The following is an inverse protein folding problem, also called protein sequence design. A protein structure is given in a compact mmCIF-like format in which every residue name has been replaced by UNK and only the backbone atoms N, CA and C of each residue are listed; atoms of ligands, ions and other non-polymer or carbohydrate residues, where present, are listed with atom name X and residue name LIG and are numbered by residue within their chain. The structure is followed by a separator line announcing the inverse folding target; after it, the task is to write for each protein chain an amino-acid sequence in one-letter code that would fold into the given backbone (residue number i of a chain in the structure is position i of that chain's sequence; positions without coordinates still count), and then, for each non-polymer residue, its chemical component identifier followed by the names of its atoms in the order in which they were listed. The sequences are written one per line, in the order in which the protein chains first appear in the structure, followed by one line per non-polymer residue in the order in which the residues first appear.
data_IF_206862863164
#
_entry.id   IF_206862863164
#
_cell.length_a   1.000
_cell.length_b   1.000
_cell.length_c   1.000
_cell.angle_alpha   90.00
_cell.angle_beta   90.00
_cell.angle_gamma   90.00
#
_symmetry.space_group_name_H-M   'P 1'
#
loop_
_entity.id
_entity.type
_entity.pdbx_description
1 polymer ?
#
# COMPACT_ATOMS: atom_id res chain seq x y z
N UNK A 1 -60.52 20.75 -22.00
CA UNK A 1 -60.56 20.25 -21.17
C UNK A 1 -59.25 20.15 -20.81
N UNK A 2 -58.63 19.84 -19.95
CA UNK A 2 -57.80 19.79 -19.52
C UNK A 2 -57.28 19.25 -19.19
N UNK A 3 -56.06 18.74 -19.82
CA UNK A 3 -55.47 17.75 -20.05
C UNK A 3 -54.46 17.92 -18.93
N UNK A 4 -53.79 16.90 -18.60
CA UNK A 4 -52.83 16.94 -17.38
C UNK A 4 -51.57 16.13 -17.77
N UNK A 5 -50.98 16.13 -17.84
CA UNK A 5 -50.08 15.43 -17.99
C UNK A 5 -49.01 15.33 -17.17
N UNK A 6 -48.53 15.94 -16.55
CA UNK A 6 -47.28 16.09 -15.49
C UNK A 6 -46.91 14.49 -15.03
N UNK A 7 -47.76 13.82 -14.94
CA UNK A 7 -47.57 12.68 -14.13
C UNK A 7 -46.37 11.30 -15.11
N UNK A 8 -45.40 11.94 -15.65
CA UNK A 8 -44.46 11.03 -16.47
C UNK A 8 -42.78 11.41 -15.59
N UNK A 9 -43.39 13.23 -15.12
CA UNK A 9 -42.02 13.32 -14.95
C UNK A 9 -41.24 13.04 -13.13
N UNK A 10 -41.87 12.54 -12.58
CA UNK A 10 -41.95 12.24 -11.28
C UNK A 10 -41.46 10.66 -11.49
N UNK A 11 -41.80 10.05 -12.78
CA UNK A 11 -41.36 8.56 -12.51
C UNK A 11 -39.81 8.46 -13.31
N UNK A 12 -39.52 9.35 -14.46
CA UNK A 12 -38.44 9.73 -14.95
C UNK A 12 -37.52 10.05 -13.50
N UNK A 13 -37.74 10.60 -12.52
CA UNK A 13 -36.90 11.14 -11.74
C UNK A 13 -36.16 10.03 -10.95
N UNK A 14 -37.26 9.15 -10.23
CA UNK A 14 -37.28 8.03 -9.68
C UNK A 14 -36.35 7.07 -10.38
N UNK A 15 -36.47 6.78 -11.78
CA UNK A 15 -35.58 5.74 -12.68
C UNK A 15 -34.28 6.41 -12.64
N UNK A 16 -34.11 7.87 -13.12
CA UNK A 16 -32.55 8.52 -13.26
C UNK A 16 -32.32 8.06 -11.52
N UNK A 17 -32.40 8.29 -10.61
CA UNK A 17 -31.87 8.21 -9.27
C UNK A 17 -31.34 6.33 -9.23
N UNK A 18 -32.15 5.69 -9.31
CA UNK A 18 -31.93 4.52 -9.30
C UNK A 18 -30.68 3.71 -9.73
N UNK A 19 -30.52 4.38 -11.33
CA UNK A 19 -29.54 4.10 -11.86
C UNK A 19 -28.19 4.41 -11.14
N UNK A 20 -28.35 6.25 -10.64
CA UNK A 20 -27.49 6.21 -10.08
C UNK A 20 -26.75 5.71 -8.86
N UNK A 21 -27.44 5.25 -7.89
CA UNK A 21 -27.34 4.46 -6.87
C UNK A 21 -26.91 3.22 -7.08
N UNK A 22 -27.15 2.50 -8.39
CA UNK A 22 -26.50 1.08 -8.36
C UNK A 22 -25.11 1.62 -9.60
N UNK A 23 -25.18 2.74 -9.76
CA UNK A 23 -23.92 2.91 -10.49
C UNK A 23 -22.21 3.25 -9.67
N UNK A 24 -22.72 3.94 -8.50
CA UNK A 24 -22.35 4.40 -7.06
C UNK A 24 -21.72 2.74 -6.44
N UNK A 25 -22.66 2.13 -6.12
CA UNK A 25 -22.45 0.73 -5.45
C UNK A 25 -21.57 -0.16 -6.03
N UNK A 26 -21.38 -0.20 -7.63
CA UNK A 26 -20.98 -1.08 -8.42
C UNK A 26 -19.33 -0.12 -8.35
N UNK A 27 -19.45 1.12 -8.08
CA UNK A 27 -17.62 2.03 -8.13
C UNK A 27 -16.99 1.54 -6.60
N UNK A 28 -17.89 1.12 -5.22
CA UNK A 28 -17.74 0.61 -4.04
C UNK A 28 -17.01 -0.14 -4.19
N UNK A 29 -17.83 -1.52 -4.77
CA UNK A 29 -17.69 -2.43 -5.15
C UNK A 29 -15.93 -2.83 -5.41
N UNK A 30 -16.12 -1.97 -6.51
CA UNK A 30 -14.61 -2.51 -7.39
C UNK A 30 -13.29 -1.95 -6.63
N UNK A 31 -13.88 -0.81 -5.41
CA UNK A 31 -12.23 -0.08 -4.65
C UNK A 31 -12.19 -1.21 -3.50
N UNK A 32 -13.81 -1.79 -3.24
CA UNK A 32 -13.18 -3.26 -2.35
C UNK A 32 -12.46 -4.15 -2.54
N UNK A 33 -12.47 -4.37 -4.09
CA UNK A 33 -11.83 -5.47 -4.71
C UNK A 33 -10.40 -5.77 -4.87
N UNK A 34 -9.91 -4.09 -4.43
CA UNK A 34 -8.50 -4.26 -4.97
C UNK A 34 -7.63 -4.14 -3.57
N UNK A 35 -8.37 -4.10 -2.39
CA UNK A 35 -7.67 -4.17 -0.77
C UNK A 35 -7.06 -5.50 -0.39
N UNK A 36 -7.68 -6.43 -1.50
CA UNK A 36 -7.87 -8.05 -0.98
C UNK A 36 -6.23 -8.54 -1.54
N UNK A 37 -5.12 -7.91 -2.18
CA UNK A 37 -4.18 -8.47 -3.33
C UNK A 37 -3.03 -8.21 -2.08
N UNK A 38 -2.89 -7.75 -0.87
CA UNK A 38 -1.84 -6.96 -0.48
C UNK A 38 -1.05 -7.73 0.77
N UNK A 39 -1.60 -9.21 1.06
CA UNK A 39 -1.15 -9.16 2.13
C UNK A 39 0.05 -10.67 1.94
N UNK A 40 0.97 -10.03 1.60
CA UNK A 40 2.52 -10.78 1.50
C UNK A 40 3.24 -10.68 2.71
N UNK A 41 3.17 -11.72 3.18
CA UNK A 41 4.13 -12.06 4.71
C UNK A 41 5.11 -11.61 4.62
N UNK A 42 5.73 -11.22 5.65
CA UNK A 42 7.45 -10.65 5.81
C UNK A 42 7.87 -11.16 7.32
N UNK A 43 9.11 -11.04 7.20
CA UNK A 43 9.33 -11.91 8.36
C UNK A 43 9.37 -10.15 9.65
N UNK A 44 9.23 -10.89 10.45
CA UNK A 44 8.74 -9.86 12.01
C UNK A 44 7.43 -9.18 12.05
N UNK A 45 6.46 -9.69 11.05
CA UNK A 45 5.17 -9.20 11.25
C UNK A 45 4.31 -8.94 12.97
N UNK A 46 4.94 -10.00 13.94
CA UNK A 46 4.38 -9.72 15.06
C UNK A 46 4.94 -8.17 15.97
N UNK A 47 5.87 -7.49 15.11
CA UNK A 47 5.86 -6.41 15.68
C UNK A 47 5.29 -5.30 14.75
N UNK A 48 4.53 -5.63 14.14
CA UNK A 48 3.29 -4.86 13.08
C UNK A 48 2.75 -4.24 13.62
N UNK A 49 2.60 -4.03 14.94
CA UNK A 49 1.54 -3.26 16.29
C UNK A 49 2.76 -2.14 16.12
N UNK A 50 3.53 -2.51 16.37
CA UNK A 50 4.63 -1.09 17.11
C UNK A 50 4.94 -0.20 15.82
N UNK A 51 4.52 -0.18 14.82
CA UNK A 51 4.98 0.48 13.60
C UNK A 51 4.18 1.51 13.41
N UNK A 52 4.39 2.89 12.96
CA UNK A 52 3.88 3.78 12.85
C UNK A 52 3.46 3.86 10.98
N UNK A 53 4.36 3.51 10.05
CA UNK A 53 4.47 3.19 9.16
C UNK A 53 4.28 1.83 8.33
N UNK A 54 3.21 1.88 7.56
CA UNK A 54 3.01 0.38 6.56
C UNK A 54 4.24 -0.03 6.13
N UNK A 55 4.03 -1.64 5.93
CA UNK A 55 5.04 -1.63 5.06
C UNK A 55 4.85 -1.42 3.45
N UNK A 56 3.97 -1.51 3.51
CA UNK A 56 4.01 -0.28 1.59
C UNK A 56 4.46 0.72 1.93
N UNK A 57 3.99 1.38 2.63
CA UNK A 57 4.86 3.05 2.46
C UNK A 57 6.38 2.93 2.88
N UNK A 58 6.82 1.95 3.24
CA UNK A 58 8.28 1.93 3.93
C UNK A 58 8.84 1.41 2.87
N UNK A 59 8.11 0.21 1.78
CA UNK A 59 8.55 -0.10 0.37
C UNK A 59 8.68 0.90 -0.26
N UNK A 60 7.63 1.90 -0.78
CA UNK A 60 7.88 2.69 -1.52
C UNK A 60 9.14 4.00 -0.95
N UNK A 61 9.26 4.09 0.34
CA UNK A 61 10.30 4.56 0.44
C UNK A 61 11.59 4.05 0.11
N UNK A 62 11.67 2.82 0.30
CA UNK A 62 12.81 1.85 -0.02
C UNK A 62 13.17 1.96 -1.77
N UNK A 63 12.06 1.52 -2.55
CA UNK A 63 12.46 2.15 -3.87
C UNK A 63 12.44 2.87 -4.25
N UNK A 64 12.45 3.98 -3.59
CA UNK A 64 12.75 5.42 -4.19
C UNK A 64 14.26 5.96 -3.87
N UNK A 65 14.72 5.18 -2.31
CA UNK A 65 15.80 5.15 -1.90
C UNK A 65 16.97 5.29 -3.07
N UNK A 66 16.70 3.62 -3.50
CA UNK A 66 17.59 2.91 -4.41
C UNK A 66 16.36 1.68 -5.19
N UNK A 67 16.22 2.35 -6.58
CA UNK A 67 15.27 1.18 -7.24
C UNK A 67 16.28 -0.05 -7.65
N UNK A 68 15.16 -1.00 -8.12
CA UNK A 68 15.10 -2.56 -7.99
C UNK A 68 13.97 -3.68 -8.04
N UNK A 69 14.46 -4.74 -7.51
CA UNK A 69 13.59 -5.53 -6.93
C UNK A 69 14.01 -6.11 -5.76
N UNK A 70 12.57 -6.24 -5.09
CA UNK A 70 12.66 -6.19 -3.39
C UNK A 70 12.51 -8.01 -3.40
N UNK A 71 13.85 -8.36 -3.01
CA UNK A 71 14.05 -9.77 -3.16
C UNK A 71 13.72 -10.57 -1.61
N UNK A 72 13.87 -9.59 -0.63
CA UNK A 72 13.76 -9.68 0.81
C UNK A 72 12.95 -8.38 1.48
N UNK A 73 12.31 -8.89 2.63
CA UNK A 73 11.40 -8.06 3.39
C UNK A 73 11.45 -8.57 4.81
N UNK A 74 12.13 -7.29 5.96
CA UNK A 74 11.93 -7.76 7.68
C UNK A 74 10.98 -6.54 8.10
N UNK A 75 10.65 -6.82 9.32
CA UNK A 75 10.51 -5.64 10.12
C UNK A 75 11.14 -6.04 11.47
N UNK A 76 12.02 -5.50 12.16
CA UNK A 76 13.16 -6.02 12.86
C UNK A 76 13.35 -4.95 14.02
N UNK A 77 14.01 -5.16 15.49
CA UNK A 77 14.45 -4.87 16.20
C UNK A 77 15.60 -4.64 15.75
N UNK A 78 16.30 -3.76 15.67
CA UNK A 78 17.26 -3.14 15.76
C UNK A 78 18.11 -1.54 16.26
N UNK A 79 19.11 -1.74 16.88
CA UNK A 79 20.02 -0.08 17.30
C UNK A 79 19.94 0.57 16.10
N UNK A 80 19.59 2.02 16.71
CA UNK A 80 19.40 3.05 15.80
C UNK A 80 17.66 3.82 15.33
N UNK A 81 17.65 4.97 15.26
CA UNK A 81 16.38 5.67 14.74
C UNK A 81 15.36 5.13 16.05
N UNK A 82 14.27 4.79 15.98
CA UNK A 82 13.24 4.45 16.90
C UNK A 82 13.57 2.97 17.60
N UNK A 83 14.78 2.36 17.01
CA UNK A 83 14.78 0.68 17.64
C UNK A 83 13.60 -0.13 16.83
N UNK A 84 12.95 0.15 15.72
CA UNK A 84 12.19 -0.57 14.82
C UNK A 84 12.48 -0.20 13.30
N UNK A 85 12.80 -1.53 12.30
CA UNK A 85 13.07 -1.03 11.09
C UNK A 85 12.38 -1.79 10.29
N UNK A 86 12.16 -1.78 9.08
CA UNK A 86 12.16 -1.78 8.07
C UNK A 86 13.10 -2.42 7.25
N UNK A 87 13.76 -3.56 6.91
CA UNK A 87 14.96 -3.63 6.06
C UNK A 87 14.36 -4.27 4.95
N UNK A 88 14.94 -4.18 3.79
CA UNK A 88 14.80 -4.63 2.03
C UNK A 88 15.83 -5.17 1.83
N UNK A 89 15.69 -5.73 0.96
CA UNK A 89 17.05 -6.59 0.07
C UNK A 89 16.66 -6.09 -1.85
N UNK A 90 17.10 -5.37 -2.01
CA UNK A 90 16.85 -4.92 -3.38
C UNK A 90 17.95 -5.14 -4.24
N UNK A 91 17.63 -5.88 -5.28
CA UNK A 91 18.07 -6.78 -6.45
C UNK A 91 18.12 -5.48 -7.40
N UNK A 92 19.42 -5.12 -7.67
CA UNK A 92 19.67 -4.39 -9.17
C UNK A 92 20.64 -4.76 -9.95
N UNK A 93 20.38 -5.32 -10.96
CA UNK A 93 21.41 -6.27 -12.20
C UNK A 93 21.99 -7.12 -10.91
N UNK A 94 23.17 -7.32 -10.73
CA UNK A 94 24.34 -8.07 -9.93
C UNK A 94 24.33 -8.24 -8.11
N UNK A 95 24.23 -7.10 -8.01
CA UNK A 95 23.97 -6.27 -6.63
C UNK A 95 23.00 -6.35 -5.77
N UNK A 96 23.00 -6.92 -4.66
CA UNK A 96 22.08 -6.29 -3.78
C UNK A 96 22.29 -5.30 -2.99
N UNK A 97 21.54 -4.21 -2.99
CA UNK A 97 21.45 -3.06 -1.73
C UNK A 97 20.57 -3.26 -0.75
N UNK A 98 21.08 -3.34 0.50
CA UNK A 98 19.82 -3.51 1.75
C UNK A 98 19.61 -1.87 2.67
N UNK A 99 18.43 -1.80 2.34
CA UNK A 99 18.30 -0.18 2.79
C UNK A 99 17.19 -0.56 3.94
N UNK A 100 17.03 0.11 5.18
CA UNK A 100 16.57 0.28 6.11
C UNK A 100 15.79 1.16 6.16
N UNK A 101 14.44 1.42 7.07
CA UNK A 101 13.48 2.00 6.91
C UNK A 101 13.37 2.15 8.14
N UNK A 102 13.15 3.39 8.97
CA UNK A 102 12.53 3.41 10.55
C UNK A 102 11.43 3.25 10.34
N UNK A 103 10.46 2.05 10.64
CA UNK A 103 9.43 1.75 11.14
C UNK A 103 8.47 3.31 11.75
N UNK A 104 8.81 4.07 12.18
CA UNK A 104 7.78 4.78 13.39
C UNK A 104 8.11 6.25 12.89
N UNK A 105 8.99 6.59 11.68
CA UNK A 105 9.00 7.89 11.48
C UNK A 105 9.36 7.84 9.58
N UNK A 106 9.80 6.72 8.97
CA UNK A 106 9.88 7.17 7.85
C UNK A 106 11.46 7.40 6.92
N UNK A 107 12.27 7.54 7.96
CA UNK A 107 13.42 7.90 7.78
C UNK A 107 14.52 6.44 7.34
N UNK A 108 15.13 6.84 6.46
CA UNK A 108 16.18 5.84 5.70
C UNK A 108 17.36 6.08 7.19
N UNK A 109 17.63 5.01 7.25
CA UNK A 109 18.48 4.56 8.45
C UNK A 109 19.95 4.08 7.74
N UNK A 110 19.78 3.02 6.55
CA UNK A 110 20.48 2.58 5.85
C UNK A 110 20.53 1.89 4.72
N UNK A 111 21.76 2.55 3.61
CA UNK A 111 21.43 2.37 2.40
C UNK A 111 22.89 1.54 1.89
N UNK A 112 23.17 0.43 2.48
CA UNK A 112 24.07 -0.07 1.98
C UNK A 112 24.52 -0.95 1.04
N UNK A 113 25.24 -1.24 0.23
CA UNK A 113 25.96 -2.49 -0.89
C UNK A 113 25.78 -4.46 0.06
N UNK A 114 25.79 -4.22 0.02
CA UNK A 114 26.09 -6.10 0.33
C UNK A 114 27.29 -6.26 -0.19
N UNK A 115 28.48 -6.42 0.63
CA UNK A 115 29.65 -7.14 0.21
C UNK A 115 29.83 -8.10 -0.94
N UNK A 116 30.81 -8.38 -1.22
CA UNK A 116 30.99 -9.96 -2.20
C UNK A 116 30.85 -11.35 -1.37
N UNK A 117 30.73 -10.74 -0.26
CA UNK A 117 30.55 -12.15 0.54
C UNK A 117 29.46 -12.28 1.33
N UNK A 118 28.62 -11.05 0.63
CA UNK A 118 27.42 -11.65 1.35
C UNK A 118 25.97 -12.73 0.89
N UNK A 119 26.94 -14.25 0.54
CA UNK A 119 25.97 -14.91 0.29
C UNK A 119 25.81 -15.70 1.36
#
# INVERSE_FOLDING_TARGET
MPVRPPEFHPLYGNIIMAISKQQVMAALGAVFTMTAVSAFAYTGQQFAGQARISIEKARAIALKTHPGNISDEELEQEKGGSGLRYSFDIRSGKHTQEVGVDAKTGKVLENDREGPNAD
#
